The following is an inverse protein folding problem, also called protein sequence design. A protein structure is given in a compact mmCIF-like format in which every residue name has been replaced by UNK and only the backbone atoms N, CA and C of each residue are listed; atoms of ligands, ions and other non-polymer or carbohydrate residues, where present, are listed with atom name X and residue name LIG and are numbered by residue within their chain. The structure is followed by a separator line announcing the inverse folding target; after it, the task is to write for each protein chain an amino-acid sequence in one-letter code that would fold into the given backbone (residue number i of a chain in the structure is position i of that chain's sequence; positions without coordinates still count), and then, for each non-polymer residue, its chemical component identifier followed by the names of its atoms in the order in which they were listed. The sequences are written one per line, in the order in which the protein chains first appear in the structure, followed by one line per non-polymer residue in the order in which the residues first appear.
data_IF_408442167717
#
_entry.id   IF_408442167717
#
_cell.length_a   1.000
_cell.length_b   1.000
_cell.length_c   1.000
_cell.angle_alpha   90.00
_cell.angle_beta   90.00
_cell.angle_gamma   90.00
#
_symmetry.space_group_name_H-M   'P 1'
#
loop_
_entity.id
_entity.type
_entity.pdbx_description
1 polymer ?
#
# COMPACT_ATOMS: atom_id res chain seq x y z
N UNK A 1 -7.54 35.52 -24.27
CA UNK A 1 -8.74 34.30 -23.73
C UNK A 1 -7.96 34.50 -22.51
N UNK A 2 -8.33 34.42 -21.62
CA UNK A 2 -7.75 34.00 -20.30
C UNK A 2 -8.45 32.19 -19.81
N UNK A 3 -7.24 31.35 -19.62
CA UNK A 3 -7.64 30.31 -19.52
C UNK A 3 -8.50 30.02 -18.23
N UNK A 4 -10.15 29.65 -18.14
CA UNK A 4 -10.75 29.79 -16.79
C UNK A 4 -10.14 28.42 -16.19
N UNK A 5 -9.10 29.11 -15.00
CA UNK A 5 -8.55 27.70 -13.85
C UNK A 5 -9.85 27.25 -13.75
N UNK A 6 -10.17 26.01 -14.41
CA UNK A 6 -11.03 24.86 -13.58
C UNK A 6 -10.40 24.57 -12.01
N UNK A 7 -11.40 24.77 -11.21
CA UNK A 7 -10.99 24.81 -9.92
C UNK A 7 -10.23 23.74 -9.55
N UNK A 8 -9.36 22.95 -9.07
CA UNK A 8 -8.65 21.89 -8.16
C UNK A 8 -9.57 21.23 -7.24
N UNK A 9 -9.94 20.00 -7.54
CA UNK A 9 -11.19 19.66 -6.48
C UNK A 9 -10.34 18.25 -6.01
N UNK A 10 -10.21 17.90 -4.85
CA UNK A 10 -10.15 16.33 -4.06
C UNK A 10 -11.14 15.74 -3.37
N UNK A 11 -11.91 14.47 -4.17
CA UNK A 11 -13.53 14.32 -3.80
C UNK A 11 -14.49 15.23 -3.12
N UNK A 12 -14.52 15.91 -4.61
CA UNK A 12 -15.02 16.98 -4.88
C UNK A 12 -15.29 18.48 -3.71
N UNK A 13 -14.35 18.40 -3.11
CA UNK A 13 -13.98 19.64 -2.42
C UNK A 13 -12.54 20.71 -3.32
N UNK A 14 -12.51 21.98 -2.95
CA UNK A 14 -12.11 22.35 -3.50
C UNK A 14 -10.41 22.34 -3.15
N UNK A 15 -9.27 22.51 -3.86
CA UNK A 15 -7.85 22.34 -3.01
C UNK A 15 -7.04 22.93 -3.37
N UNK A 16 -6.07 23.74 -2.78
CA UNK A 16 -5.68 25.13 -2.73
C UNK A 16 -3.84 25.08 -1.99
N UNK A 17 -3.27 25.16 -2.91
CA UNK A 17 -1.61 25.36 -2.34
C UNK A 17 -1.03 23.95 -2.47
N UNK A 18 0.19 23.39 -1.68
CA UNK A 18 0.99 22.42 -1.76
C UNK A 18 1.31 22.12 -3.36
N UNK A 19 2.05 23.53 -3.59
CA UNK A 19 2.34 23.36 -5.19
C UNK A 19 3.80 22.63 -5.22
N UNK A 20 4.50 22.68 -4.62
CA UNK A 20 5.89 22.28 -4.56
C UNK A 20 6.02 20.69 -4.22
N UNK A 21 5.12 20.35 -3.55
CA UNK A 21 4.48 18.75 -2.66
C UNK A 21 4.23 17.96 -4.00
N UNK A 22 3.00 18.88 -4.86
CA UNK A 22 2.49 18.27 -6.00
C UNK A 22 3.35 18.06 -6.94
N UNK A 23 4.80 19.01 -7.21
CA UNK A 23 5.76 19.10 -8.22
C UNK A 23 6.91 18.00 -8.05
N UNK A 24 7.19 17.66 -6.78
CA UNK A 24 8.08 16.95 -6.11
C UNK A 24 7.53 15.55 -6.45
N UNK A 25 6.04 15.48 -6.28
CA UNK A 25 5.51 14.05 -6.14
C UNK A 25 5.43 13.55 -7.83
N UNK A 26 4.77 14.26 -8.85
CA UNK A 26 5.36 14.53 -10.20
C UNK A 26 6.54 13.89 -10.86
N UNK A 27 7.56 14.25 -10.00
CA UNK A 27 8.68 14.73 -10.89
C UNK A 27 9.51 12.95 -10.41
N UNK A 28 9.22 12.63 -8.89
CA UNK A 28 9.25 11.07 -8.89
C UNK A 28 8.48 10.24 -9.63
N UNK A 29 7.01 10.43 -9.85
CA UNK A 29 6.69 9.64 -10.51
C UNK A 29 6.86 9.36 -11.66
N UNK A 30 7.33 10.90 -12.81
CA UNK A 30 7.97 10.69 -14.25
C UNK A 30 9.50 9.18 -13.86
N UNK A 31 10.38 10.29 -13.02
CA UNK A 31 11.40 9.09 -12.67
C UNK A 31 11.24 7.87 -12.40
N UNK A 32 9.93 7.42 -11.93
CA UNK A 32 9.43 5.86 -11.86
C UNK A 32 9.43 4.83 -13.04
N UNK A 33 9.03 6.06 -13.60
CA UNK A 33 8.38 5.90 -15.33
C UNK A 33 9.59 5.56 -16.07
N UNK A 34 10.59 6.20 -16.02
CA UNK A 34 11.58 6.88 -17.14
C UNK A 34 13.05 6.74 -15.97
N UNK A 35 13.49 5.57 -15.64
CA UNK A 35 14.51 5.69 -14.48
C UNK A 35 15.73 6.11 -15.08
N UNK A 36 16.40 6.99 -14.48
CA UNK A 36 18.05 7.27 -14.92
C UNK A 36 18.69 6.11 -14.83
N UNK A 37 20.07 6.32 -15.61
CA UNK A 37 20.47 4.99 -16.13
C UNK A 37 21.27 4.48 -15.07
N UNK A 38 20.93 3.30 -14.73
CA UNK A 38 21.86 2.82 -13.63
C UNK A 38 20.97 2.85 -12.26
N UNK A 39 19.78 3.79 -12.33
CA UNK A 39 18.93 3.60 -10.88
C UNK A 39 18.01 2.44 -11.22
N UNK A 40 17.92 1.99 -10.35
CA UNK A 40 16.07 0.86 -9.77
C UNK A 40 15.32 1.43 -8.58
N UNK A 41 14.74 2.01 -8.70
CA UNK A 41 14.05 2.95 -7.10
C UNK A 41 12.52 1.64 -7.40
N UNK A 42 12.17 1.70 -6.41
CA UNK A 42 11.10 2.03 -5.54
C UNK A 42 11.09 3.41 -4.67
N UNK A 43 10.47 4.45 -4.74
CA UNK A 43 10.43 5.75 -4.09
C UNK A 43 9.72 5.52 -3.07
N UNK A 44 9.70 5.96 -1.38
CA UNK A 44 9.25 6.30 -0.74
C UNK A 44 8.68 7.07 -0.30
N UNK A 45 7.67 8.02 -0.36
CA UNK A 45 7.26 9.18 -0.02
C UNK A 45 6.45 9.20 1.14
N UNK A 46 7.26 9.84 2.45
CA UNK A 46 6.48 10.57 3.39
C UNK A 46 5.99 11.71 4.15
N UNK A 47 4.87 11.58 4.21
CA UNK A 47 4.07 12.74 4.66
C UNK A 47 3.53 13.01 5.99
N UNK A 48 4.29 14.46 6.61
CA UNK A 48 4.83 14.17 7.71
C UNK A 48 4.16 15.75 8.44
N UNK A 49 3.92 15.99 9.19
CA UNK A 49 3.30 17.75 10.09
C UNK A 49 2.09 17.41 10.93
N UNK A 50 1.79 18.30 11.03
CA UNK A 50 0.60 18.51 12.50
C UNK A 50 -0.25 17.74 11.97
N UNK A 51 -1.49 17.59 12.76
CA UNK A 51 -2.77 16.84 12.80
C UNK A 51 -3.92 18.20 12.00
N UNK A 52 -4.52 17.78 10.95
CA UNK A 52 -5.56 18.71 10.63
C UNK A 52 -5.05 19.30 9.33
N UNK A 53 -3.76 19.55 9.05
CA UNK A 53 -2.92 20.13 8.27
C UNK A 53 -3.13 19.79 6.50
N UNK A 54 -4.22 18.62 6.38
CA UNK A 54 -4.60 17.98 5.00
C UNK A 54 -3.76 17.05 4.29
N UNK A 55 -2.44 16.08 5.24
CA UNK A 55 -1.96 15.38 4.34
C UNK A 55 -2.73 13.72 4.03
N UNK A 56 -4.30 13.68 4.64
CA UNK A 56 -4.46 12.41 3.81
C UNK A 56 -5.36 13.07 2.42
N UNK A 57 -5.93 14.39 2.56
CA UNK A 57 -6.42 15.31 1.24
C UNK A 57 -4.81 15.37 0.75
N UNK A 58 -3.96 15.15 0.95
CA UNK A 58 -2.48 15.50 0.11
C UNK A 58 -2.36 14.01 -1.23
N UNK A 59 -2.32 12.91 0.02
CA UNK A 59 -2.39 11.72 -0.73
C UNK A 59 -3.35 11.40 -1.44
N UNK A 60 -4.41 11.32 -1.03
CA UNK A 60 -5.74 11.69 -2.01
C UNK A 60 -5.52 12.45 -3.27
N UNK A 61 -5.06 13.11 -3.30
CA UNK A 61 -4.59 14.24 -4.61
C UNK A 61 -3.52 13.58 -5.11
N UNK A 62 -2.23 13.12 -4.82
CA UNK A 62 -1.43 12.14 -5.48
C UNK A 62 -1.81 10.97 -5.96
N UNK A 63 -3.19 10.35 -5.56
CA UNK A 63 -3.68 9.24 -5.96
C UNK A 63 -3.99 10.00 -7.58
N UNK A 64 -5.11 11.36 -7.24
CA UNK A 64 -5.93 12.00 -8.34
C UNK A 64 -4.59 11.77 -9.44
N UNK A 65 -3.60 12.35 -9.22
CA UNK A 65 -2.02 12.90 -10.39
C UNK A 65 -1.63 11.56 -10.85
N UNK A 66 -1.78 10.98 -9.94
CA UNK A 66 -0.79 9.11 -10.94
C UNK A 66 -2.38 8.77 -11.36
N UNK A 67 -3.49 8.82 -11.19
CA UNK A 67 -4.62 8.31 -11.84
C UNK A 67 -4.96 8.95 -13.38
N UNK A 68 -5.35 10.29 -13.11
CA UNK A 68 -5.92 11.24 -14.13
C UNK A 68 -5.07 12.06 -15.05
N UNK A 69 -4.24 12.60 -14.32
CA UNK A 69 -3.67 13.69 -15.28
C UNK A 69 -2.39 12.87 -16.13
N UNK A 70 -2.17 13.85 -17.10
CA UNK A 70 -0.93 13.48 -18.13
C UNK A 70 -0.01 14.09 -17.41
N UNK A 71 1.40 13.01 -18.08
CA UNK A 71 1.52 11.87 -18.61
C UNK A 71 1.48 10.66 -18.32
N UNK A 72 0.52 10.47 -16.91
CA UNK A 72 0.94 9.47 -15.80
C UNK A 72 -0.83 8.20 -16.31
N UNK A 73 -1.47 9.00 -16.53
CA UNK A 73 -2.94 8.29 -16.53
C UNK A 73 -2.63 7.68 -17.58
N UNK A 74 -3.48 6.34 -17.01
CA UNK A 74 -3.23 5.02 -17.41
C UNK A 74 -1.76 4.26 -17.13
N UNK A 75 -0.87 4.73 -17.41
CA UNK A 75 0.32 3.97 -16.85
C UNK A 75 1.01 3.56 -15.38
N UNK A 76 0.07 3.86 -14.59
CA UNK A 76 0.31 3.47 -13.70
C UNK A 76 -0.92 2.73 -12.68
N UNK A 77 -0.53 1.51 -12.23
CA UNK A 77 -2.05 0.73 -11.64
C UNK A 77 -1.81 1.18 -9.72
N UNK A 78 -2.69 1.40 -8.95
CA UNK A 78 -2.86 2.40 -8.00
C UNK A 78 -3.66 1.40 -7.15
N UNK A 79 -2.92 0.71 -5.93
CA UNK A 79 -3.71 0.38 -4.00
C UNK A 79 -3.54 1.51 -3.80
N UNK A 80 -4.19 1.49 -3.12
CA UNK A 80 -5.12 2.26 -2.07
C UNK A 80 -5.10 1.74 -0.86
N UNK A 81 -4.70 2.14 0.08
CA UNK A 81 -4.63 0.98 1.76
C UNK A 81 -4.86 1.99 2.60
N UNK A 82 -5.84 2.06 3.48
CA UNK A 82 -6.21 2.93 4.65
C UNK A 82 -5.72 1.79 5.30
N UNK A 83 -4.42 2.19 6.23
CA UNK A 83 -3.88 1.22 7.37
C UNK A 83 -4.58 1.44 9.01
N UNK A 84 -5.46 2.82 9.06
CA UNK A 84 -6.38 2.62 10.33
C UNK A 84 -7.84 2.01 9.67
N UNK A 85 -8.06 1.56 8.96
CA UNK A 85 -9.47 1.49 8.25
C UNK A 85 -9.04 -0.36 8.60
N UNK A 86 -7.98 -0.78 7.67
CA UNK A 86 -7.28 -2.24 7.66
C UNK A 86 -7.29 -2.70 9.00
N UNK A 87 -6.85 -1.63 9.81
CA UNK A 87 -6.43 -2.11 11.61
C UNK A 87 -8.06 -2.92 12.31
N UNK A 88 -9.18 -2.14 11.63
CA UNK A 88 -10.27 -2.30 12.19
C UNK A 88 -10.74 -3.80 11.89
N UNK A 89 -10.33 -4.12 10.48
CA UNK A 89 -10.57 -5.65 9.89
C UNK A 89 -9.99 -6.85 10.22
N UNK A 90 -8.76 -6.49 10.95
CA UNK A 90 -7.27 -7.50 10.78
C UNK A 90 -6.62 -7.42 12.61
N UNK A 91 -7.25 -8.48 13.48
CA UNK A 91 -7.09 -8.69 14.66
C UNK A 91 -4.97 -8.55 15.23
N UNK A 92 -4.45 -8.81 14.40
CA UNK A 92 -3.22 -8.58 14.00
C UNK A 92 -2.04 -7.54 13.98
N UNK A 93 -3.41 -6.12 13.70
CA UNK A 93 -2.90 -5.15 13.57
C UNK A 93 -2.98 -4.58 14.86
N UNK A 94 -4.07 -4.80 15.58
CA UNK A 94 -4.68 -4.32 16.89
C UNK A 94 -3.38 -4.63 18.13
N UNK A 95 -2.30 -4.78 17.97
CA UNK A 95 -1.13 -5.18 18.87
C UNK A 95 -0.42 -4.04 18.81
N UNK A 96 0.51 -4.10 19.18
CA UNK A 96 1.75 -2.85 19.80
C UNK A 96 2.17 -3.07 18.13
N UNK A 97 3.21 -1.83 17.57
CA UNK A 97 3.90 -1.84 16.98
C UNK A 97 5.21 -2.62 16.63
N UNK A 98 5.78 -2.90 17.57
CA UNK A 98 6.56 -3.67 17.74
C UNK A 98 6.40 -5.49 17.74
N UNK A 99 5.60 -5.76 17.66
CA UNK A 99 4.67 -7.03 17.62
C UNK A 99 4.10 -7.67 16.32
N UNK A 100 3.81 -6.15 15.70
CA UNK A 100 3.31 -5.67 13.78
C UNK A 100 4.38 -7.31 12.83
N UNK A 101 4.24 -8.10 12.51
CA UNK A 101 5.11 -8.88 11.86
C UNK A 101 4.93 -8.46 10.33
N UNK A 102 5.82 -8.93 9.46
CA UNK A 102 6.01 -8.65 7.87
C UNK A 102 4.97 -9.38 7.36
N UNK A 103 4.60 -10.72 7.83
CA UNK A 103 3.83 -11.36 7.61
C UNK A 103 2.05 -10.28 7.50
N UNK A 104 2.06 -9.93 8.77
CA UNK A 104 0.81 -9.16 8.67
C UNK A 104 0.41 -8.17 8.22
N UNK A 105 1.53 -7.71 7.54
CA UNK A 105 1.63 -6.39 6.74
C UNK A 105 1.09 -7.04 5.28
N UNK A 106 2.15 -8.07 4.97
CA UNK A 106 1.59 -8.90 3.84
C UNK A 106 0.51 -9.38 3.59
N UNK A 107 -0.55 -10.14 4.54
CA UNK A 107 -1.28 -10.50 4.42
C UNK A 107 -2.42 -9.42 4.00
N UNK A 108 -2.60 -8.66 4.82
CA UNK A 108 -3.24 -6.83 4.26
C UNK A 108 -3.30 -6.14 3.56
N UNK A 109 -2.18 -6.13 2.88
CA UNK A 109 -1.52 -5.62 1.04
C UNK A 109 -2.50 -7.16 0.13
N UNK A 110 -2.20 -8.38 0.72
CA UNK A 110 -2.59 -9.42 -0.15
C UNK A 110 -4.24 -9.20 -0.32
N UNK A 111 -5.04 -9.14 0.96
CA UNK A 111 -6.08 -8.58 0.71
C UNK A 111 -6.76 -7.32 0.14
N UNK A 112 -5.88 -6.92 0.53
CA UNK A 112 -6.60 -5.22 -0.47
C UNK A 112 -6.08 -5.17 -2.04
N UNK A 113 -5.16 -6.68 -2.10
CA UNK A 113 -5.47 -6.51 -3.98
C UNK A 113 -6.24 -7.26 -4.66
N UNK A 114 -6.61 -8.11 -3.34
CA UNK A 114 -7.84 -9.29 -3.71
C UNK A 114 -9.10 -8.46 -4.06
N UNK A 115 -9.40 -7.59 -3.02
CA UNK A 115 -10.22 -7.03 -3.37
C UNK A 115 -10.59 -5.66 -4.42
N UNK A 116 -9.51 -5.54 -4.90
CA UNK A 116 -9.22 -4.65 -6.03
C UNK A 116 -9.14 -5.44 -7.62
N UNK A 117 -9.11 -7.05 -7.28
CA UNK A 117 -8.91 -8.33 -8.45
C UNK A 117 -7.66 -8.14 -8.51
N UNK A 118 -6.52 -7.64 -7.98
CA UNK A 118 -5.09 -8.40 -8.19
C UNK A 118 -4.74 -9.41 -7.33
N UNK A 119 -5.70 -10.32 -7.09
CA UNK A 119 -5.35 -11.56 -6.55
C UNK A 119 -4.30 -12.70 -7.26
N UNK A 120 -4.00 -12.65 -8.62
CA UNK A 120 -3.65 -13.11 -9.51
C UNK A 120 -1.76 -13.14 -9.22
N UNK A 121 -1.95 -12.02 -8.81
CA UNK A 121 -0.32 -11.26 -8.29
C UNK A 121 0.34 -11.68 -7.26
N UNK A 122 -0.40 -12.25 -6.81
CA UNK A 122 0.11 -12.76 -5.36
C UNK A 122 0.65 -14.05 -4.93
N UNK A 123 0.27 -15.21 -6.34
CA UNK A 123 -0.14 -16.64 -6.29
C UNK A 123 1.28 -17.11 -5.76
N UNK A 124 2.35 -16.90 -5.81
CA UNK A 124 3.48 -17.18 -5.07
C UNK A 124 3.48 -17.07 -3.81
N UNK A 125 2.89 -16.10 -3.35
CA UNK A 125 3.04 -15.38 -1.59
C UNK A 125 1.43 -16.18 -1.20
N UNK A 126 0.69 -16.66 -1.90
CA UNK A 126 -0.54 -17.68 -1.80
C UNK A 126 0.07 -19.02 -1.39
N UNK A 127 0.73 -19.32 -2.55
CA UNK A 127 1.60 -20.87 -2.05
C UNK A 127 2.30 -21.06 -1.32
N UNK A 128 3.42 -19.80 -1.03
CA UNK A 128 4.27 -19.68 0.63
C UNK A 128 3.63 -20.38 1.65
N UNK A 129 2.84 -19.35 2.08
CA UNK A 129 1.67 -19.26 2.78
C UNK A 129 1.11 -20.43 2.91
N UNK A 130 0.38 -21.49 2.04
CA UNK A 130 0.33 -22.84 2.15
C UNK A 130 1.06 -23.88 2.60
N UNK A 131 2.12 -23.99 2.05
CA UNK A 131 3.48 -24.40 2.55
C UNK A 131 3.77 -24.20 4.30
N UNK A 132 3.95 -23.16 3.96
CA UNK A 132 4.37 -22.78 5.74
C UNK A 132 3.03 -23.72 6.78
N UNK A 133 1.65 -23.44 6.14
CA UNK A 133 0.32 -24.11 6.94
C UNK A 133 0.74 -25.39 6.91
N UNK A 134 0.92 -25.78 5.71
CA UNK A 134 1.50 -27.72 6.07
C UNK A 134 2.69 -28.11 6.80
N UNK A 135 3.44 -27.03 6.86
CA UNK A 135 4.86 -27.67 7.46
C UNK A 135 4.21 -27.39 9.10
N UNK A 136 3.87 -26.42 9.40
CA UNK A 136 3.68 -26.09 10.90
C UNK A 136 2.40 -27.38 11.55
N UNK A 137 1.49 -27.62 10.51
CA UNK A 137 0.69 -28.71 10.94
C UNK A 137 1.16 -30.06 10.97
N UNK A 138 2.49 -30.14 10.28
CA UNK A 138 3.71 -31.43 10.46
C UNK A 138 4.24 -31.39 12.01
N UNK A 139 4.75 -30.52 11.81
CA UNK A 139 5.34 -30.11 13.33
C UNK A 139 4.36 -30.43 14.43
N UNK A 140 3.32 -29.88 14.53
CA UNK A 140 2.25 -30.24 15.47
C UNK A 140 2.40 -31.45 15.34
N UNK A 141 1.75 -32.14 14.35
CA UNK A 141 1.12 -33.65 14.67
C UNK A 141 2.66 -34.41 15.28
N UNK A 142 3.62 -33.89 14.58
CA UNK A 142 5.06 -34.81 15.33
C UNK A 142 5.48 -34.45 17.01
N UNK A 143 4.89 -33.22 17.66
CA UNK A 143 4.98 -33.03 19.16
C UNK A 143 3.97 -33.77 19.72
N UNK A 144 3.32 -33.96 19.38
CA UNK A 144 1.58 -34.65 19.74
C UNK A 144 2.02 -35.84 19.62
N UNK A 145 2.58 -36.45 18.82
CA UNK A 145 2.52 -37.47 18.81
C UNK A 145 4.18 -38.06 19.47
N UNK A 146 4.85 -37.70 19.86
CA UNK A 146 6.38 -37.65 20.51
C UNK A 146 5.71 -38.22 22.02
N UNK A 147 5.07 -36.73 22.17
CA UNK A 147 4.42 -37.19 23.96
C UNK A 147 3.48 -38.23 24.21
N UNK A 148 3.16 -38.69 23.38
CA UNK A 148 2.13 -40.35 23.73
C UNK A 148 2.99 -41.32 23.63
N UNK A 149 4.69 -41.33 23.37
CA UNK A 149 5.50 -42.10 23.33
C UNK A 149 6.06 -42.78 24.65
N UNK A 150 6.22 -41.58 25.07
CA UNK A 150 6.82 -41.72 27.02
C UNK A 150 6.05 -41.63 27.81
N UNK A 151 4.79 -42.46 28.14
CA UNK A 151 3.96 -42.65 28.97
C UNK A 151 3.75 -44.10 28.70
#
# INVERSE_FOLDING_TARGET
MAKKQSQLTVDDRVFVGRVEEQKQFRAALAETLNPPAGENLPYVFLLYGDGGIGKTTLAKRFRDIALQEAPFKDKVQMLWIDWEDERKKFPELQVGREQIQAEDVFDVIRAAAVRNRWGRQFVAYTKALKQTAEAKQQVAEMLTTGDKSDE
#
